data_IF_075806369226
#
_entry.id   IF_075806369226
#
_cell.length_a   1.000
_cell.length_b   1.000
_cell.length_c   1.000
_cell.angle_alpha   90.00
_cell.angle_beta   90.00
_cell.angle_gamma   90.00
#
_symmetry.space_group_name_H-M   'P 1'
#
loop_
_entity.id
_entity.type
_entity.pdbx_description
1 polymer ?
#
# COMPACT_ATOMS: atom_id res chain seq x y z
N UNK A 1 17.32 -18.04 38.73
CA UNK A 1 16.22 -18.96 38.69
C UNK A 1 14.94 -17.89 38.70
N UNK A 2 14.52 -16.98 39.36
CA UNK A 2 13.15 -16.63 39.38
C UNK A 2 12.61 -15.49 37.96
N UNK A 3 13.94 -15.44 37.15
CA UNK A 3 13.99 -14.40 36.27
C UNK A 3 13.56 -15.12 35.08
N UNK A 4 14.26 -15.72 34.66
CA UNK A 4 13.76 -17.09 33.36
C UNK A 4 12.40 -17.33 33.33
N UNK A 5 11.89 -17.95 34.66
CA UNK A 5 10.32 -18.56 34.26
C UNK A 5 9.05 -17.19 34.36
N UNK A 6 9.93 -16.03 34.37
CA UNK A 6 9.09 -14.83 34.58
C UNK A 6 8.72 -13.97 33.11
N UNK A 7 10.41 -14.68 32.32
CA UNK A 7 10.44 -13.75 31.45
C UNK A 7 9.71 -14.22 29.98
N UNK A 8 9.82 -15.74 30.02
CA UNK A 8 9.24 -17.16 29.65
C UNK A 8 7.84 -16.62 29.65
N UNK A 9 7.60 -16.59 30.65
CA UNK A 9 5.79 -16.26 30.71
C UNK A 9 5.29 -15.33 30.12
N UNK A 10 6.54 -14.40 30.29
CA UNK A 10 5.75 -12.54 29.49
C UNK A 10 6.02 -12.54 27.85
N UNK A 11 7.12 -13.41 27.49
CA UNK A 11 7.37 -13.78 26.04
C UNK A 11 5.72 -14.65 25.48
N UNK A 12 5.43 -15.83 26.11
CA UNK A 12 4.05 -16.27 25.88
C UNK A 12 3.18 -15.18 25.56
N UNK A 13 2.76 -14.78 26.54
CA UNK A 13 1.75 -13.73 26.50
C UNK A 13 1.77 -12.34 25.23
N UNK A 14 2.99 -12.40 25.25
CA UNK A 14 3.32 -10.90 24.21
C UNK A 14 2.87 -11.52 22.75
N UNK A 15 3.91 -12.75 23.03
CA UNK A 15 3.18 -13.70 21.50
C UNK A 15 1.65 -13.68 21.27
N UNK A 16 0.82 -13.95 22.21
CA UNK A 16 -0.34 -14.18 22.10
C UNK A 16 -1.69 -12.72 21.82
N UNK A 17 -0.74 -11.75 22.22
CA UNK A 17 -1.20 -10.78 22.07
C UNK A 17 -0.93 -10.18 21.00
N UNK A 18 0.36 -10.68 20.67
CA UNK A 18 0.49 -10.42 19.32
C UNK A 18 -0.22 -10.83 17.66
N UNK A 19 -0.50 -12.01 18.07
CA UNK A 19 -1.45 -12.83 17.20
C UNK A 19 -3.02 -12.55 17.59
N UNK A 20 -3.43 -12.16 18.61
CA UNK A 20 -4.89 -11.67 18.39
C UNK A 20 -4.67 -10.18 18.04
N UNK A 21 -3.99 -9.49 18.12
CA UNK A 21 -4.39 -8.38 17.12
C UNK A 21 -4.26 -8.15 15.89
N UNK A 22 -2.95 -9.34 15.17
CA UNK A 22 -3.12 -9.36 13.72
C UNK A 22 -4.42 -10.22 13.43
N UNK A 23 -5.20 -11.29 13.94
CA UNK A 23 -6.53 -11.56 13.72
C UNK A 23 -7.59 -10.36 13.81
N UNK A 24 -7.70 -9.86 14.81
CA UNK A 24 -8.26 -8.67 15.03
C UNK A 24 -8.03 -7.79 13.60
N UNK A 25 -7.20 -6.94 13.65
CA UNK A 25 -7.00 -6.42 12.02
C UNK A 25 -7.69 -6.88 10.65
N UNK A 26 -6.94 -8.02 10.77
CA UNK A 26 -7.10 -8.97 9.81
C UNK A 26 -8.78 -8.71 9.01
N UNK A 27 -9.87 -9.29 10.55
CA UNK A 27 -11.25 -9.61 10.42
C UNK A 27 -11.06 -8.43 10.11
N UNK A 28 -11.29 -7.46 10.79
CA UNK A 28 -11.87 -5.67 10.54
C UNK A 28 -11.24 -5.21 9.35
N UNK A 29 -10.48 -5.74 8.64
CA UNK A 29 -10.01 -5.14 7.23
C UNK A 29 -10.54 -6.00 6.29
N UNK A 30 -10.68 -7.31 6.19
CA UNK A 30 -11.91 -8.43 5.17
C UNK A 30 -13.11 -7.82 5.49
N UNK A 31 -14.02 -7.68 6.24
CA UNK A 31 -14.90 -7.25 6.60
C UNK A 31 -15.16 -6.03 6.15
N UNK A 32 -14.23 -4.70 5.48
CA UNK A 32 -14.63 -3.83 4.69
C UNK A 32 -15.29 -3.78 3.25
N UNK A 33 -16.05 -2.80 2.93
CA UNK A 33 -16.42 -2.95 1.38
C UNK A 33 -14.98 -2.96 0.56
N UNK A 34 -15.53 -3.88 -0.51
CA UNK A 34 -14.33 -4.55 -1.72
C UNK A 34 -13.91 -3.13 -2.18
N UNK A 35 -14.17 -2.24 -2.17
CA UNK A 35 -13.11 -1.08 -2.93
C UNK A 35 -12.31 -0.55 -2.07
N UNK A 36 -12.42 -0.92 -0.40
CA UNK A 36 -11.44 -0.53 0.70
C UNK A 36 -10.69 -1.67 1.19
N UNK A 37 -10.72 -2.45 0.01
CA UNK A 37 -9.62 -3.60 -0.12
C UNK A 37 -8.55 -3.47 -0.31
N UNK A 38 -7.42 -2.11 0.22
CA UNK A 38 -6.59 -2.35 -0.48
C UNK A 38 -5.45 -2.42 -0.23
N UNK A 39 -4.65 -3.30 -1.16
CA UNK A 39 -3.20 -3.88 -0.92
C UNK A 39 -2.64 -3.71 -0.04
N UNK A 40 -1.74 -2.32 0.31
CA UNK A 40 -1.08 -1.30 0.50
C UNK A 40 -1.42 -1.78 2.53
N UNK A 41 -2.51 -1.55 2.58
CA UNK A 41 -2.93 -1.76 3.62
C UNK A 41 -3.19 -3.12 4.67
N UNK A 42 -3.51 -4.49 3.56
CA UNK A 42 -3.07 -5.68 3.84
C UNK A 42 -1.79 -6.31 4.09
N UNK A 43 -0.85 -5.22 3.12
CA UNK A 43 0.83 -5.51 3.46
C UNK A 43 1.82 -4.84 5.08
N UNK A 44 0.42 -3.62 5.14
CA UNK A 44 0.95 -3.06 6.42
C UNK A 44 0.75 -3.87 7.65
N UNK A 45 -0.53 -4.16 7.69
CA UNK A 45 -1.24 -4.89 9.08
C UNK A 45 -0.34 -6.22 9.23
N UNK A 46 -0.03 -7.12 7.87
CA UNK A 46 1.11 -8.00 7.86
C UNK A 46 2.57 -8.03 8.50
N UNK A 47 2.86 -6.14 7.78
CA UNK A 47 4.11 -5.73 8.10
C UNK A 47 4.01 -5.32 9.82
N UNK A 48 3.33 -4.94 10.42
CA UNK A 48 2.95 -4.70 12.05
C UNK A 48 2.73 -5.96 12.63
N UNK A 49 2.99 -6.95 12.77
CA UNK A 49 3.40 -8.31 13.18
C UNK A 49 4.46 -8.39 13.21
N UNK A 50 5.38 -8.14 12.66
CA UNK A 50 6.47 -8.02 12.20
C UNK A 50 7.58 -7.28 13.52
N UNK A 51 7.24 -5.72 13.13
CA UNK A 51 7.38 -4.73 13.21
C UNK A 51 6.46 -3.41 13.97
N UNK A 52 6.23 -2.90 14.85
CA UNK A 52 4.45 -3.01 15.21
C UNK A 52 5.25 -1.25 15.16
N UNK A 53 6.56 -0.77 14.50
CA UNK A 53 6.49 0.92 13.84
C UNK A 53 5.84 0.99 12.79
N UNK A 54 5.70 0.26 11.79
CA UNK A 54 5.01 0.26 10.39
C UNK A 54 3.90 1.17 10.75
N UNK A 55 4.15 2.20 9.98
CA UNK A 55 2.97 3.03 9.99
C UNK A 55 2.39 3.31 8.43
N UNK A 56 0.88 2.86 8.18
CA UNK A 56 0.12 3.51 6.89
C UNK A 56 0.47 4.35 6.00
N UNK A 57 0.62 5.56 6.96
CA UNK A 57 0.91 6.79 6.69
C UNK A 57 2.35 6.86 6.07
N UNK A 58 3.33 6.07 6.45
CA UNK A 58 4.83 6.02 5.86
C UNK A 58 4.44 5.47 4.40
N UNK A 59 3.92 4.52 4.18
CA UNK A 59 3.54 4.01 2.56
C UNK A 59 2.93 4.31 2.19
N UNK A 60 1.83 4.74 2.24
CA UNK A 60 0.98 6.15 1.49
C UNK A 60 1.55 6.67 1.00
N UNK A 61 2.57 7.53 1.92
CA UNK A 61 3.49 9.03 1.52
C UNK A 61 4.49 8.38 0.40
N UNK A 62 5.25 7.10 0.74
CA UNK A 62 5.88 6.53 -0.17
C UNK A 62 5.46 6.15 -1.44
N UNK A 63 4.02 5.76 -1.91
CA UNK A 63 3.44 5.55 -2.77
C UNK A 63 2.97 6.75 -3.92
N UNK A 64 2.47 7.88 -2.85
CA UNK A 64 1.77 8.95 -3.46
C UNK A 64 3.37 10.16 -4.21
N UNK A 65 4.71 9.84 -3.58
CA UNK A 65 5.51 10.38 -4.15
C UNK A 65 5.93 9.43 -5.24
N UNK A 66 5.86 8.31 -5.61
CA UNK A 66 6.20 7.43 -6.53
C UNK A 66 5.08 7.81 -7.87
N UNK A 67 4.08 8.00 -7.55
CA UNK A 67 2.48 8.32 -8.27
C UNK A 67 3.10 9.81 -8.43
N UNK A 68 4.03 10.85 -7.93
CA UNK A 68 4.06 11.68 -8.35
C UNK A 68 5.19 12.11 -9.64
N UNK A 69 6.37 11.33 -8.69
CA UNK A 69 7.15 10.98 -9.91
C UNK A 69 6.91 10.59 -11.49
N UNK A 70 5.73 9.27 -11.27
CA UNK A 70 5.30 9.07 -12.65
C UNK A 70 4.94 9.53 -13.49
N UNK A 71 3.67 10.82 -12.80
CA UNK A 71 3.05 11.82 -13.58
C UNK A 71 3.46 13.30 -13.86
N UNK A 72 5.10 13.40 -13.17
CA UNK A 72 6.11 14.30 -13.71
C UNK A 72 6.43 14.08 -15.47
N UNK A 73 7.57 12.77 -15.00
CA UNK A 73 8.04 11.83 -16.39
C UNK A 73 6.99 11.55 -17.71
N UNK A 74 5.73 11.01 -17.23
CA UNK A 74 4.79 11.06 -17.98
C UNK A 74 4.52 12.45 -18.89
N UNK A 75 4.43 12.90 -18.16
CA UNK A 75 4.18 14.98 -18.65
C UNK A 75 5.15 15.28 -19.77
N UNK A 76 6.06 14.85 -19.09
CA UNK A 76 7.54 15.47 -20.12
C UNK A 76 7.37 14.49 -21.13
N UNK A 77 7.32 13.07 -21.06
CA UNK A 77 7.32 12.26 -22.44
C UNK A 77 6.27 12.02 -23.22
N UNK A 78 5.14 12.08 -22.87
CA UNK A 78 3.53 12.47 -23.60
C UNK A 78 2.25 12.81 -23.16
N UNK A 79 2.60 13.93 -23.13
CA UNK A 79 2.18 15.57 -22.27
C UNK A 79 0.86 15.72 -22.56
N UNK A 80 0.11 14.92 -24.04
CA UNK A 80 -1.29 14.82 -24.24
C UNK A 80 -1.95 13.22 -23.92
N UNK A 81 -1.18 12.62 -22.95
CA UNK A 81 -2.06 11.55 -22.20
C UNK A 81 -2.97 11.67 -21.61
N UNK A 82 -4.43 10.81 -21.93
CA UNK A 82 -5.42 10.92 -21.28
C UNK A 82 -5.63 11.39 -19.57
N UNK A 83 -4.48 10.68 -19.25
CA UNK A 83 -4.45 10.70 -17.54
C UNK A 83 -4.52 12.04 -17.29
N UNK A 84 -4.10 13.34 -17.90
CA UNK A 84 -4.19 14.68 -17.06
C UNK A 84 -5.39 15.13 -17.65
N UNK A 85 -5.88 14.33 -18.22
CA UNK A 85 -7.77 14.67 -18.19
C UNK A 85 -8.85 14.25 -17.12
N UNK A 86 -8.27 13.89 -16.08
CA UNK A 86 -8.73 13.10 -15.33
C UNK A 86 -8.62 12.70 -14.04
N UNK A 87 -8.37 13.96 -13.33
CA UNK A 87 -7.27 14.53 -12.19
C UNK A 87 -8.55 14.65 -11.41
N UNK A 88 -9.64 14.68 -10.92
CA UNK A 88 -10.53 14.77 -10.13
C UNK A 88 -10.92 12.92 -9.65
N UNK A 89 -10.64 11.55 -10.60
CA UNK A 89 -10.53 10.42 -9.98
C UNK A 89 -9.01 9.99 -9.50
N UNK A 90 -8.29 11.01 -9.21
CA UNK A 90 -6.77 10.49 -8.57
C UNK A 90 -7.57 10.46 -7.01
N UNK A 91 -8.06 11.02 -6.55
CA UNK A 91 -8.25 10.76 -5.28
C UNK A 91 -9.28 9.94 -4.72
N UNK A 92 -9.99 9.04 -5.67
CA UNK A 92 -11.17 8.17 -5.66
C UNK A 92 -10.10 7.29 -5.78
N UNK A 93 -9.67 7.13 -6.28
CA UNK A 93 -8.47 5.60 -6.70
C UNK A 93 -7.79 5.43 -5.65
N UNK A 94 -6.88 6.57 -4.96
CA UNK A 94 -6.00 6.36 -4.09
C UNK A 94 -6.48 5.66 -2.90
N UNK A 95 -8.12 5.83 -2.94
CA UNK A 95 -8.51 5.32 -1.78
C UNK A 95 -9.70 4.09 -1.89
N UNK A 96 -9.49 3.41 -2.94
CA UNK A 96 -10.56 2.58 -3.72
C UNK A 96 -9.98 1.78 -4.64
N UNK A 97 -9.64 0.38 -4.26
CA UNK A 97 -9.68 -0.32 -5.67
C UNK A 97 -10.21 -0.22 -6.85
N UNK A 98 -10.05 -0.38 -7.44
CA UNK A 98 -10.60 -0.44 -9.25
C UNK A 98 -10.33 -1.47 -9.84
N UNK A 99 -11.30 -2.18 -10.48
CA UNK A 99 -11.04 -2.90 -11.26
C UNK A 99 -11.36 -2.57 -13.17
N UNK A 100 -11.59 -1.43 -13.26
CA UNK A 100 -11.21 -0.82 -14.34
C UNK A 100 -10.48 -0.29 -14.97
N UNK A 101 -10.07 -0.79 -16.45
CA UNK A 101 -9.09 -0.24 -17.08
C UNK A 101 -9.50 0.86 -17.90
N UNK A 102 -9.08 2.76 -17.34
CA UNK A 102 -9.38 3.14 -18.13
C UNK A 102 -8.42 4.11 -19.29
N UNK A 103 -7.09 3.10 -19.43
CA UNK A 103 -6.73 3.43 -20.65
C UNK A 103 -6.51 2.41 -22.07
N UNK A 104 -6.27 2.72 -23.04
CA UNK A 104 -5.61 1.77 -24.03
C UNK A 104 -4.83 1.32 -23.72
N UNK A 105 -4.15 0.05 -24.27
CA UNK A 105 -3.78 -0.49 -24.21
C UNK A 105 -1.60 -0.28 -24.41
N UNK A 106 -1.59 1.09 -25.08
CA UNK A 106 -0.22 1.61 -25.33
C UNK A 106 -0.16 2.66 -24.74
N UNK A 107 -1.59 3.52 -24.29
CA UNK A 107 -1.34 4.57 -22.90
C UNK A 107 -0.97 3.82 -21.86
N UNK A 108 -1.37 2.35 -21.43
CA UNK A 108 -1.27 1.83 -19.75
C UNK A 108 0.25 1.21 -20.51
N UNK A 109 1.27 0.93 -21.62
CA UNK A 109 2.32 0.28 -21.58
C UNK A 109 2.94 2.08 -21.41
N UNK A 110 2.73 3.20 -21.46
CA UNK A 110 3.60 4.07 -21.25
C UNK A 110 3.77 4.48 -20.09
N UNK A 111 2.52 4.66 -19.08
CA UNK A 111 2.40 4.77 -17.81
C UNK A 111 3.35 3.25 -16.96
N UNK A 112 3.41 1.80 -17.78
CA UNK A 112 3.77 0.81 -16.95
C UNK A 112 5.30 1.18 -17.22
N UNK A 113 5.91 1.61 -18.70
CA UNK A 113 7.24 1.71 -18.86
C UNK A 113 7.99 2.71 -18.15
N UNK A 114 7.11 3.88 -17.88
CA UNK A 114 8.04 4.85 -16.85
C UNK A 114 7.99 4.89 -15.51
N UNK A 115 6.90 3.79 -15.09
CA UNK A 115 6.73 3.21 -13.73
C UNK A 115 8.03 2.47 -13.32
N UNK A 116 8.77 1.27 -14.23
CA UNK A 116 9.02 0.83 -14.51
C UNK A 116 10.78 1.11 -14.28
N UNK A 117 10.88 2.54 -14.98
CA UNK A 117 12.36 3.15 -15.18
C UNK A 117 12.53 3.92 -13.86
N UNK A 118 11.17 4.46 -12.86
CA UNK A 118 11.54 5.01 -11.91
C UNK A 118 11.79 4.19 -10.73
N UNK A 119 11.11 2.74 -10.69
CA UNK A 119 11.38 2.10 -9.78
C UNK A 119 12.45 1.30 -9.50
N UNK A 120 13.00 1.22 -11.24
CA UNK A 120 14.45 0.22 -11.42
C UNK A 120 15.23 1.03 -11.93
N UNK A 121 14.83 2.43 -11.97
CA UNK A 121 16.31 3.25 -11.86
C UNK A 121 17.27 3.86 -10.92
N UNK A 122 17.03 2.99 -9.74
CA UNK A 122 18.32 2.56 -8.43
C UNK A 122 19.46 1.24 -9.13
#
# INVERSE_FOLDING_TARGET
DSNLTVKYYFGLIYHWLKQYRLVYKQTKFIYMPKEKLLLEKQITIIAQYFQPYVSYSIIDTWLNNIAQKVLSHLKNKYPTHSIFSTCEQFIFWRNNNINDNFWNPAEANQIISILDEIIFSD
#
